data_IF_072908720363
#
_entry.id   IF_072908720363
#
_cell.length_a   1.000
_cell.length_b   1.000
_cell.length_c   1.000
_cell.angle_alpha   90.00
_cell.angle_beta   90.00
_cell.angle_gamma   90.00
#
_symmetry.space_group_name_H-M   'P 1'
#
loop_
_entity.id
_entity.type
_entity.pdbx_description
1 polymer ?
#
# COMPACT_ATOMS: atom_id res chain seq x y z
N UNK A 1 -4.95 6.45 8.62
CA UNK A 1 -6.21 6.73 7.83
C UNK A 1 -6.26 5.40 7.32
N UNK A 2 -7.90 5.64 7.37
CA UNK A 2 -8.17 4.19 6.25
C UNK A 2 -9.58 4.36 5.60
N UNK A 3 -10.52 4.04 5.23
CA UNK A 3 -11.55 3.76 4.41
C UNK A 3 -12.47 2.05 4.93
N UNK A 4 -13.46 2.96 5.62
CA UNK A 4 -14.50 1.49 6.26
C UNK A 4 -15.73 1.78 6.17
N UNK A 5 -16.94 1.00 6.13
CA UNK A 5 -18.06 0.60 6.27
C UNK A 5 -18.54 -0.15 7.47
N UNK A 6 -19.69 0.00 7.82
CA UNK A 6 -20.43 -0.80 8.49
C UNK A 6 -21.50 -1.42 7.69
N UNK A 7 -22.33 -2.56 8.40
CA UNK A 7 -22.90 -3.81 7.33
C UNK A 7 -24.03 -2.81 6.17
N UNK A 8 -24.70 -1.99 6.62
CA UNK A 8 -25.27 -1.22 5.49
C UNK A 8 -25.44 0.17 4.79
N UNK A 9 -23.43 1.00 5.74
CA UNK A 9 -23.34 2.18 4.74
C UNK A 9 -22.32 2.13 3.57
N UNK A 10 -22.47 3.55 3.37
CA UNK A 10 -21.49 3.25 1.90
C UNK A 10 -20.02 3.57 2.28
N UNK A 11 -19.19 2.51 2.24
CA UNK A 11 -17.29 3.19 2.50
C UNK A 11 -17.38 4.15 2.15
N UNK A 12 -16.70 4.83 3.07
CA UNK A 12 -15.95 6.39 3.92
C UNK A 12 -14.88 6.76 4.43
N UNK A 13 -13.94 7.61 4.66
CA UNK A 13 -12.80 7.76 5.47
C UNK A 13 -13.00 7.73 6.73
N UNK A 14 -12.26 7.11 7.46
CA UNK A 14 -11.92 7.34 8.87
C UNK A 14 -10.41 7.09 9.30
N UNK A 15 -9.98 7.74 10.52
CA UNK A 15 -9.01 7.12 11.60
C UNK A 15 -9.34 6.33 12.50
N UNK A 16 -8.27 5.08 12.50
CA UNK A 16 -8.43 4.17 13.75
C UNK A 16 -7.70 5.36 14.87
N UNK A 17 -8.36 4.77 16.13
CA UNK A 17 -7.79 4.85 17.49
C UNK A 17 -7.65 3.98 18.28
N UNK A 18 -7.24 3.11 18.85
CA UNK A 18 -7.21 2.15 20.47
C UNK A 18 -8.50 1.15 19.16
N UNK A 19 -9.29 0.82 19.46
CA UNK A 19 -10.25 -0.26 19.33
C UNK A 19 -11.59 0.51 18.30
N UNK A 20 -11.52 1.72 18.02
CA UNK A 20 -12.11 2.85 17.42
C UNK A 20 -11.84 2.65 16.03
N UNK A 21 -12.89 3.33 15.02
CA UNK A 21 -12.24 4.54 13.98
C UNK A 21 -12.89 5.28 14.52
N UNK A 22 -12.50 6.90 14.32
CA UNK A 22 -13.34 7.98 14.05
C UNK A 22 -13.76 8.20 13.13
N UNK A 23 -15.36 8.57 12.59
CA UNK A 23 -16.00 8.72 11.19
C UNK A 23 -15.68 10.15 11.13
N UNK A 24 -14.85 10.38 9.92
CA UNK A 24 -14.49 11.88 9.80
C UNK A 24 -15.38 12.58 9.07
N UNK A 25 -16.37 12.00 7.98
CA UNK A 25 -17.65 12.61 7.85
C UNK A 25 -18.63 13.28 8.46
N UNK A 26 -18.53 12.18 9.88
CA UNK A 26 -19.82 12.39 10.75
C UNK A 26 -19.15 13.50 11.71
N UNK A 27 -17.40 13.63 12.18
CA UNK A 27 -17.08 14.79 13.01
C UNK A 27 -16.90 15.86 11.65
N UNK A 28 -16.64 15.90 10.72
CA UNK A 28 -17.09 17.10 10.35
C UNK A 28 -18.35 17.74 10.17
N UNK A 29 -19.85 16.84 10.01
CA UNK A 29 -20.95 17.18 10.04
C UNK A 29 -21.07 18.11 11.53
N UNK A 30 -20.28 17.07 12.46
CA UNK A 30 -20.83 17.75 14.15
C UNK A 30 -19.78 19.52 14.34
N UNK A 31 -19.38 19.52 13.16
CA UNK A 31 -18.25 20.96 13.30
C UNK A 31 -17.00 20.75 14.00
N UNK A 32 -16.53 19.49 14.49
CA UNK A 32 -15.36 19.23 14.78
C UNK A 32 -14.03 19.37 13.88
N UNK A 33 -14.11 19.42 12.99
CA UNK A 33 -13.49 18.91 11.46
C UNK A 33 -13.93 20.30 10.28
N UNK A 34 -12.79 21.29 10.31
CA UNK A 34 -12.68 22.22 9.68
C UNK A 34 -11.79 22.28 7.90
N UNK A 35 -12.44 20.98 7.39
CA UNK A 35 -11.95 20.44 5.77
C UNK A 35 -12.80 20.13 4.82
N UNK A 36 -13.80 21.63 4.43
CA UNK A 36 -14.69 21.05 3.87
C UNK A 36 -14.84 20.56 2.51
N UNK A 37 -13.53 20.92 1.95
CA UNK A 37 -13.10 20.65 0.78
C UNK A 37 -12.33 18.88 0.51
N UNK A 38 -12.16 18.25 1.81
CA UNK A 38 -11.25 16.96 2.07
C UNK A 38 -12.03 15.47 1.50
N UNK A 39 -13.15 15.19 1.36
CA UNK A 39 -14.16 14.56 0.84
C UNK A 39 -13.79 13.17 1.22
N UNK A 40 -14.33 13.28 3.19
CA UNK A 40 -14.19 12.37 3.68
C UNK A 40 -15.50 11.23 3.63
N UNK A 41 -16.86 11.51 3.21
CA UNK A 41 -17.61 10.55 2.58
C UNK A 41 -17.41 10.09 1.51
N UNK A 42 -16.06 10.11 0.92
CA UNK A 42 -15.76 9.32 -0.54
C UNK A 42 -15.20 8.21 -0.12
N UNK A 43 -15.28 7.11 -0.55
CA UNK A 43 -14.25 5.59 -0.05
C UNK A 43 -13.23 5.59 -0.34
N UNK A 44 -12.36 6.80 -0.45
CA UNK A 44 -10.79 6.77 -1.00
C UNK A 44 -10.62 8.50 -0.47
N UNK A 45 -8.97 8.45 0.02
CA UNK A 45 -8.33 9.21 0.13
C UNK A 45 -7.67 10.28 -0.68
N UNK A 46 -7.71 10.08 -2.10
CA UNK A 46 -7.13 10.50 -3.03
C UNK A 46 -7.79 12.60 -3.13
N UNK A 47 -9.11 12.47 -2.64
CA UNK A 47 -9.50 13.70 -2.96
C UNK A 47 -8.64 14.78 -1.64
N UNK A 48 -8.75 14.05 -0.97
CA UNK A 48 -7.69 14.52 0.52
C UNK A 48 -6.53 14.99 0.43
N UNK A 49 -6.21 13.89 -0.51
CA UNK A 49 -4.56 14.22 -1.12
C UNK A 49 -3.91 15.17 -1.86
N UNK A 50 -5.21 15.76 -2.97
CA UNK A 50 -4.98 16.64 -3.66
C UNK A 50 -5.06 18.40 -2.89
N UNK A 51 -5.21 18.08 -1.60
CA UNK A 51 -4.80 19.20 -0.96
C UNK A 51 -3.74 19.76 -0.46
N UNK A 52 -2.54 18.69 -0.70
CA UNK A 52 -1.11 18.74 -0.86
C UNK A 52 -0.54 18.71 0.94
N UNK A 53 0.47 18.88 0.86
CA UNK A 53 1.37 18.41 2.30
C UNK A 53 1.21 19.29 3.14
N UNK A 54 0.61 20.84 3.04
CA UNK A 54 0.52 21.69 3.91
C UNK A 54 -0.90 21.11 4.99
N UNK A 55 -1.84 20.64 4.05
CA UNK A 55 -3.26 20.27 4.69
C UNK A 55 -2.84 18.88 5.32
N UNK A 56 -1.90 17.99 4.42
CA UNK A 56 -1.97 16.60 5.70
C UNK A 56 -0.89 17.12 6.55
N UNK A 57 -0.50 17.84 7.54
CA UNK A 57 0.31 17.56 8.16
C UNK A 57 -0.24 18.86 8.96
N UNK A 58 -1.10 19.83 8.58
CA UNK A 58 -2.27 20.42 9.40
C UNK A 58 -3.54 19.60 10.17
N UNK A 59 -4.22 18.76 9.32
CA UNK A 59 -4.66 17.68 10.01
C UNK A 59 -4.32 16.78 10.39
N UNK A 60 -2.93 15.89 10.73
CA UNK A 60 -2.42 15.17 11.38
C UNK A 60 -2.75 15.97 12.19
N UNK A 61 -1.90 17.35 12.65
CA UNK A 61 -1.48 17.83 14.16
C UNK A 61 -3.31 18.06 14.35
N UNK A 62 -4.24 18.54 14.03
CA UNK A 62 -5.78 18.62 14.43
C UNK A 62 -5.81 17.43 15.14
N UNK A 63 -5.86 16.01 14.30
CA UNK A 63 -6.31 14.98 14.75
C UNK A 63 -5.77 14.55 16.32
N UNK A 64 -3.68 14.74 16.92
CA UNK A 64 -3.51 14.59 17.34
C UNK A 64 -4.04 15.29 18.51
N UNK A 65 -4.40 16.56 18.58
CA UNK A 65 -5.30 17.99 18.99
C UNK A 65 -6.38 17.07 19.72
N UNK A 66 -7.25 16.71 18.61
CA UNK A 66 -8.70 16.60 18.81
C UNK A 66 -9.00 14.90 19.71
N UNK A 67 -7.70 13.85 19.65
CA UNK A 67 -7.60 12.39 20.27
C UNK A 67 -6.88 12.68 21.17
N UNK A 68 -6.66 13.55 21.72
CA UNK A 68 -5.62 13.57 23.06
C UNK A 68 -6.57 13.34 24.05
N UNK A 69 -6.39 12.55 25.10
CA UNK A 69 -6.55 12.96 26.46
C UNK A 69 -7.03 14.10 26.83
N UNK A 70 -8.29 13.82 27.85
CA UNK A 70 -9.02 15.11 28.54
C UNK A 70 -9.17 16.22 27.02
N UNK A 71 -9.45 15.63 25.34
CA UNK A 71 -9.54 16.47 24.86
C UNK A 71 -11.40 17.19 24.71
N UNK A 72 -11.51 18.92 24.94
CA UNK A 72 -12.49 19.76 24.75
C UNK A 72 -13.38 18.94 24.38
N UNK A 73 -12.92 18.72 22.91
CA UNK A 73 -14.35 18.07 21.66
C UNK A 73 -14.62 16.46 22.41
N UNK A 74 -14.16 16.27 23.84
CA UNK A 74 -14.09 14.55 23.64
C UNK A 74 -15.64 13.96 23.70
N UNK A 75 -16.90 14.92 23.54
CA UNK A 75 -18.14 15.04 24.08
C UNK A 75 -18.56 14.85 22.64
N UNK A 76 -18.07 15.63 21.60
CA UNK A 76 -18.35 15.84 20.10
C UNK A 76 -17.92 14.57 19.70
N UNK A 77 -16.69 13.89 19.18
CA UNK A 77 -16.06 13.30 19.46
C UNK A 77 -16.58 11.49 19.55
N UNK A 78 -17.06 11.67 20.85
CA UNK A 78 -17.69 10.32 20.95
C UNK A 78 -18.99 9.32 20.05
N UNK A 79 -19.44 10.44 20.04
CA UNK A 79 -20.61 10.11 18.94
C UNK A 79 -20.29 9.68 17.62
N UNK A 80 -18.76 9.74 17.22
CA UNK A 80 -18.49 9.60 16.01
C UNK A 80 -17.72 8.79 16.10
N UNK A 81 -17.39 7.54 17.06
CA UNK A 81 -16.14 6.92 17.24
C UNK A 81 -17.07 5.23 16.62
N UNK A 82 -16.66 4.51 16.04
CA UNK A 82 -17.25 3.50 15.56
C UNK A 82 -16.23 2.22 16.36
N UNK A 83 -17.00 0.92 16.41
CA UNK A 83 -15.98 0.36 17.19
C UNK A 83 -15.68 -0.46 15.83
N UNK A 84 -14.10 -0.95 16.06
CA UNK A 84 -13.32 -1.67 14.74
C UNK A 84 -13.82 -3.34 14.60
N UNK A 85 -14.83 -3.99 15.28
CA UNK A 85 -15.27 -4.62 15.07
C UNK A 85 -16.43 -4.80 14.70
N UNK A 86 -17.00 -4.24 14.45
CA UNK A 86 -18.48 -3.20 13.48
C UNK A 86 -17.96 -3.10 12.69
N UNK A 87 -17.06 -2.66 11.82
CA UNK A 87 -16.78 -2.52 10.32
C UNK A 87 -15.96 -2.88 9.48
N UNK A 88 -15.93 -3.17 8.19
CA UNK A 88 -15.47 -3.53 7.12
C UNK A 88 -14.30 -2.36 6.57
N UNK A 89 -13.25 -2.99 6.49
CA UNK A 89 -12.26 -1.99 6.25
C UNK A 89 -12.61 -2.02 4.12
N UNK A 90 -11.71 -1.43 4.07
CA UNK A 90 -11.66 -1.14 2.48
C UNK A 90 -10.41 -0.38 1.61
N UNK A 91 -10.19 -0.84 0.36
CA UNK A 91 -9.00 0.15 0.55
C UNK A 91 -9.14 1.85 0.23
N UNK A 92 -7.77 2.13 1.19
CA UNK A 92 -8.05 3.66 1.30
C UNK A 92 -7.60 4.22 -0.65
N UNK A 93 -7.49 3.94 -0.95
CA UNK A 93 -7.30 4.83 -2.12
C UNK A 93 -7.47 4.25 -3.43
N UNK A 94 -8.03 4.57 -4.50
CA UNK A 94 -8.29 4.45 -6.07
C UNK A 94 -6.52 4.45 -6.77
N UNK A 95 -5.92 3.46 -6.50
CA UNK A 95 -4.09 2.98 -7.13
C UNK A 95 -4.30 2.87 -8.90
N UNK A 96 -4.03 4.17 -9.57
CA UNK A 96 -3.77 4.03 -10.52
C UNK A 96 -2.33 3.42 -11.06
N UNK A 97 -1.26 3.57 -10.47
CA UNK A 97 -0.29 2.56 -10.53
C UNK A 97 0.54 2.55 -9.25
N UNK A 98 0.94 1.24 -9.81
CA UNK A 98 1.94 0.68 -8.47
C UNK A 98 3.60 0.14 -9.04
N UNK A 99 4.31 0.56 -8.41
CA UNK A 99 6.03 0.65 -9.20
C UNK A 99 6.46 -0.17 -7.62
N UNK A 100 7.38 -1.51 -8.08
CA UNK A 100 7.54 -2.20 -7.19
C UNK A 100 9.25 -2.00 -7.21
N UNK A 101 9.96 -1.69 -5.97
CA UNK A 101 11.62 -1.63 -6.49
C UNK A 101 12.35 -2.46 -5.41
N UNK A 102 13.51 -2.95 -5.70
CA UNK A 102 14.41 -4.10 -5.65
C UNK A 102 15.05 -3.45 -4.50
N UNK A 103 14.93 -2.68 -3.25
CA UNK A 103 15.87 -1.71 -2.72
C UNK A 103 15.77 -2.52 -1.43
N UNK A 104 15.78 -3.55 -1.25
CA UNK A 104 16.21 -4.32 -0.10
C UNK A 104 17.35 -4.57 -0.17
N UNK A 105 18.90 -4.53 0.67
CA UNK A 105 20.14 -5.79 0.21
C UNK A 105 19.98 -7.01 0.81
N UNK A 106 19.45 -7.09 1.48
CA UNK A 106 19.11 -8.04 2.72
C UNK A 106 18.20 -8.99 1.72
N UNK A 107 16.99 -8.71 0.52
CA UNK A 107 16.44 -9.78 -0.27
C UNK A 107 16.85 -9.73 -1.33
N UNK A 108 17.42 -8.67 -1.96
CA UNK A 108 18.71 -8.60 -3.15
C UNK A 108 19.32 -9.70 -2.92
N UNK A 109 20.18 -10.35 -1.84
CA UNK A 109 21.24 -11.14 -1.63
C UNK A 109 20.40 -12.43 -1.59
N UNK A 110 19.18 -12.45 -0.88
CA UNK A 110 18.79 -13.87 -1.11
C UNK A 110 18.07 -14.65 -2.09
N UNK A 111 17.67 -13.15 -2.54
CA UNK A 111 17.01 -13.69 -4.38
C UNK A 111 18.37 -14.09 -5.27
N UNK A 112 19.05 -13.42 -4.97
CA UNK A 112 20.57 -13.63 -5.84
C UNK A 112 21.26 -15.35 -5.47
N UNK A 113 20.84 -15.51 -4.37
CA UNK A 113 21.35 -16.63 -4.13
C UNK A 113 20.55 -17.60 -4.49
N UNK A 114 19.25 -17.43 -4.30
CA UNK A 114 18.38 -18.43 -4.58
C UNK A 114 18.08 -19.05 -6.36
N UNK A 115 18.10 -17.66 -7.00
CA UNK A 115 18.61 -17.78 -8.60
C UNK A 115 19.44 -18.06 -9.02
N UNK A 116 20.65 -17.75 -8.75
CA UNK A 116 22.20 -17.79 -8.96
C UNK A 116 22.71 -19.16 -8.33
N UNK A 117 22.75 -19.26 -7.41
CA UNK A 117 23.75 -20.16 -6.07
C UNK A 117 24.91 -19.49 -5.73
N UNK A 118 25.08 -18.15 -5.90
CA UNK A 118 26.34 -17.02 -5.52
C UNK A 118 25.71 -16.68 -4.58
N UNK A 119 26.66 -16.64 -3.11
CA UNK A 119 26.75 -16.27 -1.86
C UNK A 119 26.53 -14.59 -1.89
N UNK A 120 25.56 -13.77 -1.97
CA UNK A 120 25.88 -12.49 -1.68
C UNK A 120 26.25 -10.98 -2.43
N UNK A 121 26.23 -11.70 -4.11
CA UNK A 121 26.48 -10.60 -5.09
C UNK A 121 25.52 -9.87 -5.45
N UNK A 122 25.55 -8.84 -5.20
CA UNK A 122 24.61 -7.43 -5.39
C UNK A 122 24.99 -7.69 -7.08
N UNK A 123 23.50 -7.26 -7.69
CA UNK A 123 24.17 -6.12 -9.35
C UNK A 123 24.73 -4.99 -9.49
N UNK A 124 25.71 -5.26 -10.73
CA UNK A 124 26.58 -3.78 -10.18
C UNK A 124 26.68 -2.70 -9.70
N UNK A 125 25.30 -2.41 -10.61
CA UNK A 125 24.19 -0.88 -10.76
C UNK A 125 23.43 -0.91 -9.63
N UNK A 126 23.23 -1.91 -8.89
CA UNK A 126 22.41 -1.90 -7.25
C UNK A 126 22.31 -0.94 -6.47
N UNK A 127 24.05 -0.56 -6.60
CA UNK A 127 24.17 0.50 -5.39
C UNK A 127 24.22 2.23 -5.85
N UNK A 128 23.78 2.03 -7.30
CA UNK A 128 24.12 3.38 -8.05
C UNK A 128 22.65 4.06 -8.88
N UNK A 129 22.15 2.91 -8.73
CA UNK A 129 20.20 3.45 -9.25
C UNK A 129 19.36 3.07 -8.71
N UNK A 130 18.06 3.16 -8.72
CA UNK A 130 16.76 2.56 -8.71
C UNK A 130 16.57 1.83 -9.33
N UNK A 131 16.53 0.72 -8.81
CA UNK A 131 15.75 -0.67 -9.64
C UNK A 131 14.22 -1.20 -9.61
N UNK A 132 13.68 -1.03 -9.99
CA UNK A 132 12.09 -0.85 -10.09
C UNK A 132 11.24 -1.55 -11.22
N UNK A 133 10.11 -1.73 -11.17
CA UNK A 133 9.33 -2.55 -12.16
C UNK A 133 7.77 -1.78 -12.28
N UNK A 134 6.87 -1.92 -13.08
CA UNK A 134 5.70 -1.61 -13.04
C UNK A 134 4.90 -2.86 -12.70
N UNK A 135 4.52 -2.57 -11.69
CA UNK A 135 3.69 -3.65 -11.17
C UNK A 135 2.15 -3.54 -11.71
N UNK A 136 1.20 -4.16 -11.08
CA UNK A 136 -0.33 -4.80 -11.40
C UNK A 136 -1.06 -4.02 -10.14
N UNK A 137 -1.79 -2.95 -10.04
CA UNK A 137 -2.17 -2.01 -9.60
C UNK A 137 -3.65 -3.36 -9.23
N UNK A 138 -4.12 -3.30 -10.06
CA UNK A 138 -5.26 -4.02 -9.56
C UNK A 138 -5.59 -5.31 -9.35
N UNK A 139 -4.86 -5.70 -8.50
CA UNK A 139 -4.52 -6.83 -7.46
C UNK A 139 -4.25 -6.56 -6.38
N UNK A 140 -4.35 -5.57 -5.71
CA UNK A 140 -4.21 -5.18 -4.54
C UNK A 140 -5.29 -5.19 -3.73
N UNK A 141 -5.46 -5.69 -2.56
CA UNK A 141 -6.60 -5.63 -2.00
C UNK A 141 -6.41 -5.62 -0.34
N UNK A 142 -7.36 -5.50 0.85
CA UNK A 142 -7.15 -5.25 1.94
C UNK A 142 -7.09 -6.47 2.33
N UNK A 143 -6.34 -6.55 4.00
CA UNK A 143 -6.27 -7.47 4.80
C UNK A 143 -7.30 -8.21 5.23
N UNK A 144 -6.53 -9.54 5.35
CA UNK A 144 -8.34 -10.46 5.27
C UNK A 144 -8.42 -11.02 4.21
N UNK A 145 -8.35 -10.86 2.89
CA UNK A 145 -9.12 -11.13 1.51
C UNK A 145 -7.99 -11.94 0.88
N UNK A 146 -8.74 -13.13 0.77
CA UNK A 146 -8.26 -14.52 0.73
C UNK A 146 -7.43 -14.30 -0.73
N UNK A 147 -6.19 -15.38 -0.66
CA UNK A 147 -5.48 -14.98 -1.75
C UNK A 147 -6.02 -16.46 -2.41
N UNK A 148 -5.82 -16.81 -3.53
CA UNK A 148 -5.83 -18.17 -4.00
C UNK A 148 -4.49 -18.06 -4.70
N UNK A 149 -3.90 -19.70 -4.69
CA UNK A 149 -2.99 -19.94 -4.78
C UNK A 149 -2.81 -20.00 -6.73
N UNK A 150 -1.91 -19.28 -7.26
CA UNK A 150 -2.08 -19.02 -8.73
C UNK A 150 -1.53 -20.60 -9.05
N UNK A 151 -1.99 -20.20 -10.59
CA UNK A 151 -1.80 -21.17 -11.57
C UNK A 151 -0.65 -20.56 -12.28
N UNK A 152 -0.18 -21.48 -13.10
CA UNK A 152 1.17 -21.45 -14.18
C UNK A 152 1.69 -21.92 -14.75
N UNK A 153 2.45 -21.55 -15.59
CA UNK A 153 3.95 -22.14 -16.08
C UNK A 153 5.06 -22.67 -15.30
N UNK A 154 5.19 -24.05 -15.05
CA UNK A 154 6.10 -24.12 -14.43
C UNK A 154 7.23 -25.28 -15.35
N UNK A 155 8.67 -24.80 -15.46
CA UNK A 155 9.45 -25.89 -15.94
C UNK A 155 10.36 -26.30 -14.68
N UNK A 156 10.70 -27.23 -14.34
CA UNK A 156 11.97 -28.04 -13.77
C UNK A 156 13.24 -27.90 -14.55
N UNK A 157 14.18 -27.74 -14.38
CA UNK A 157 15.68 -27.59 -15.04
C UNK A 157 15.68 -28.65 -16.15
N UNK A 158 15.54 -29.95 -15.71
CA UNK A 158 15.97 -31.08 -16.47
C UNK A 158 14.85 -31.91 -17.38
N UNK A 159 14.04 -30.81 -17.46
CA UNK A 159 12.90 -30.78 -18.54
C UNK A 159 12.49 -29.77 -19.54
N UNK A 160 12.13 -30.45 -21.01
CA UNK A 160 12.31 -29.58 -22.32
C UNK A 160 11.26 -28.54 -22.39
N UNK A 161 9.75 -29.00 -21.37
CA UNK A 161 8.66 -28.08 -21.55
C UNK A 161 8.08 -27.94 -20.16
N UNK A 162 7.54 -26.21 -20.29
CA UNK A 162 6.65 -26.65 -19.17
C UNK A 162 5.29 -27.25 -18.77
N UNK A 163 5.20 -26.81 -17.46
CA UNK A 163 4.00 -28.00 -17.48
C UNK A 163 3.20 -26.72 -16.83
N UNK A 164 1.70 -26.68 -16.92
CA UNK A 164 0.54 -25.78 -16.54
C UNK A 164 0.13 -26.90 -15.15
N UNK A 165 0.44 -26.29 -13.84
CA UNK A 165 0.40 -26.32 -12.60
C UNK A 165 0.32 -25.13 -11.33
N UNK A 166 -0.49 -25.66 -10.45
CA UNK A 166 -0.51 -24.56 -9.06
C UNK A 166 0.66 -24.22 -8.77
N UNK A 167 1.34 -23.55 -8.51
CA UNK A 167 2.12 -23.12 -7.73
C UNK A 167 2.30 -23.89 -6.22
N UNK A 168 3.56 -24.61 -6.57
CA UNK A 168 4.27 -25.14 -5.34
C UNK A 168 5.31 -24.65 -4.11
N UNK A 169 5.65 -23.55 -4.75
CA UNK A 169 6.52 -22.30 -4.00
C UNK A 169 6.00 -20.85 -3.84
N UNK A 170 4.87 -20.94 -3.16
CA UNK A 170 4.02 -19.76 -2.87
C UNK A 170 5.01 -19.16 -1.49
N UNK A 171 5.68 -18.27 -1.58
CA UNK A 171 5.89 -16.83 -0.54
C UNK A 171 5.77 -15.61 -0.72
N UNK A 172 5.60 -15.00 0.32
CA UNK A 172 5.29 -13.93 1.08
C UNK A 172 7.07 -13.06 1.06
N UNK A 173 6.04 -11.54 0.92
CA UNK A 173 7.42 -10.49 0.57
C UNK A 173 6.69 -9.46 1.46
N UNK A 174 7.43 -9.18 2.87
CA UNK A 174 6.96 -7.91 3.56
C UNK A 174 7.72 -6.93 3.13
N UNK A 175 6.45 -5.70 2.47
CA UNK A 175 7.14 -5.00 2.28
C UNK A 175 6.81 -3.45 2.93
N UNK A 176 7.23 -2.49 2.61
CA UNK A 176 6.61 -0.63 2.74
C UNK A 176 6.35 -0.12 1.84
N UNK A 177 4.87 0.03 1.63
CA UNK A 177 4.63 0.58 0.26
C UNK A 177 4.17 2.09 1.10
N UNK A 178 5.16 3.33 -0.24
CA UNK A 178 4.88 4.78 0.17
C UNK A 178 3.80 4.70 -0.62
N UNK A 179 2.77 6.13 -0.49
CA UNK A 179 1.64 6.29 -1.12
C UNK A 179 1.96 7.64 -1.53
N UNK A 180 2.19 7.77 -2.93
CA UNK A 180 2.52 9.19 -3.76
C UNK A 180 1.00 10.23 -3.48
N UNK A 181 1.09 11.18 -2.88
CA UNK A 181 0.33 11.99 -2.91
C UNK A 181 0.37 13.33 -3.69
N UNK A 182 1.37 13.59 -4.44
CA UNK A 182 1.64 14.50 -5.33
C UNK A 182 1.93 14.08 -6.60
N UNK A 183 1.60 15.10 -7.36
CA UNK A 183 2.41 14.91 -9.11
C UNK A 183 3.40 15.56 -8.95
N UNK A 184 4.12 14.76 -10.25
CA UNK A 184 5.48 15.87 -10.47
C UNK A 184 5.01 15.89 -12.03
N UNK A 185 6.16 16.54 -12.21
CA UNK A 185 6.07 17.87 -13.58
C UNK A 185 7.29 16.68 -14.59
N UNK A 186 6.53 16.89 -16.01
CA UNK A 186 6.63 16.03 -16.37
C UNK A 186 8.25 16.23 -17.25
N UNK A 187 9.28 15.80 -17.13
CA UNK A 187 10.58 15.92 -16.95
C UNK A 187 11.33 16.65 -16.46
N UNK A 188 10.99 16.85 -15.17
CA UNK A 188 11.32 17.38 -14.01
C UNK A 188 11.83 16.18 -13.24
N UNK A 189 12.92 16.15 -12.95
CA UNK A 189 13.33 15.26 -11.55
C UNK A 189 12.82 16.08 -10.18
N UNK A 190 12.88 14.85 -9.45
CA UNK A 190 12.61 15.51 -7.96
C UNK A 190 13.66 14.81 -7.25
N UNK A 191 14.33 15.64 -6.71
CA UNK A 191 15.54 15.35 -5.34
C UNK A 191 14.39 14.68 -4.61
N UNK A 192 15.65 14.14 -3.80
CA UNK A 192 15.27 12.90 -2.30
C UNK A 192 14.73 13.84 -1.47
N UNK A 193 14.58 15.16 -1.14
CA UNK A 193 14.23 16.32 -0.34
C UNK A 193 13.43 16.53 -0.77
N UNK A 194 12.59 16.43 -1.60
CA UNK A 194 11.14 17.48 -2.51
C UNK A 194 10.42 15.78 -2.43
N UNK A 195 11.38 14.86 -2.65
CA UNK A 195 10.46 13.45 -2.56
C UNK A 195 9.05 13.03 -1.32
N UNK A 196 10.01 13.44 -0.20
CA UNK A 196 9.99 13.63 1.38
C UNK A 196 8.07 14.15 1.49
N UNK A 197 8.34 15.48 0.86
CA UNK A 197 7.02 16.83 0.42
C UNK A 197 6.12 15.49 -0.11
N UNK A 198 6.10 14.56 -0.86
CA UNK A 198 5.33 13.97 -1.59
C UNK A 198 4.59 12.81 -1.26
N UNK A 199 5.05 12.33 0.07
CA UNK A 199 4.44 11.24 0.10
C UNK A 199 3.64 11.38 1.24
N UNK A 200 2.55 10.80 0.74
CA UNK A 200 1.05 10.95 1.87
C UNK A 200 1.13 9.80 3.36
N UNK A 201 1.94 8.74 2.99
CA UNK A 201 1.97 7.84 3.83
C UNK A 201 2.57 7.06 3.73
N UNK A 202 2.63 5.61 4.63
CA UNK A 202 3.07 4.48 4.29
C UNK A 202 2.28 3.42 4.74
N UNK A 203 2.30 1.85 4.10
CA UNK A 203 1.40 1.34 4.62
C UNK A 203 2.54 0.20 4.42
N UNK A 204 2.04 -1.66 5.21
CA UNK A 204 2.73 -3.11 5.20
C UNK A 204 1.95 -3.20 4.28
N UNK A 205 2.95 -3.80 3.26
CA UNK A 205 2.27 -4.90 2.20
C UNK A 205 2.99 -5.83 2.05
N UNK A 206 1.97 -7.00 1.60
CA UNK A 206 2.63 -8.46 1.53
C UNK A 206 2.67 -8.85 -0.02
N UNK A 207 3.92 -8.45 -0.70
CA UNK A 207 3.69 -9.42 -1.98
C UNK A 207 4.25 -10.53 -2.46
N UNK A 208 2.76 -11.09 -2.39
CA UNK A 208 2.53 -12.54 -3.27
C UNK A 208 3.69 -13.24 -4.39
N UNK A 209 4.44 -13.92 -4.07
CA UNK A 209 5.24 -14.15 -4.95
C UNK A 209 5.72 -15.82 -5.42
N UNK A 210 5.07 -16.10 -6.34
CA UNK A 210 5.15 -17.81 -6.88
C UNK A 210 6.16 -17.88 -7.58
N UNK A 211 7.53 -18.22 -6.89
CA UNK A 211 8.89 -18.67 -6.85
C UNK A 211 9.04 -19.63 -8.06
N UNK A 212 8.28 -20.61 -8.25
CA UNK A 212 8.50 -21.14 -9.14
C UNK A 212 8.14 -20.96 -10.56
N UNK A 213 7.52 -20.08 -10.84
CA UNK A 213 6.38 -19.38 -12.25
C UNK A 213 7.25 -18.51 -12.20
N UNK A 214 8.01 -17.91 -11.20
CA UNK A 214 9.19 -16.71 -11.19
C UNK A 214 10.13 -16.83 -12.14
N UNK A 215 10.84 -18.14 -11.81
CA UNK A 215 12.00 -18.72 -12.13
C UNK A 215 11.88 -19.00 -13.79
N UNK A 216 10.60 -19.59 -14.02
CA UNK A 216 10.29 -20.11 -15.57
C UNK A 216 10.41 -18.46 -16.56
N UNK A 217 9.59 -17.72 -16.12
CA UNK A 217 9.34 -16.32 -16.75
C UNK A 217 9.83 -15.41 -16.78
N UNK A 218 10.94 -15.14 -15.82
CA UNK A 218 11.51 -13.80 -15.32
C UNK A 218 12.27 -13.55 -16.55
N UNK A 219 13.00 -14.17 -17.55
CA UNK A 219 13.41 -13.89 -18.72
C UNK A 219 12.83 -13.95 -20.15
N UNK A 220 12.53 -12.99 -20.42
CA UNK A 220 12.55 -11.86 -20.16
C UNK A 220 11.58 -10.86 -19.81
N UNK A 221 10.40 -11.51 -19.37
CA UNK A 221 9.03 -10.79 -19.10
C UNK A 221 9.46 -10.14 -17.22
N UNK A 222 10.57 -9.94 -16.23
CA UNK A 222 10.44 -9.51 -15.49
C UNK A 222 9.12 -10.57 -14.18
N UNK A 223 9.08 -9.68 -13.22
CA UNK A 223 8.06 -10.50 -12.34
C UNK A 223 7.00 -10.69 -12.00
N UNK A 224 6.13 -9.70 -13.16
CA UNK A 224 5.08 -9.36 -12.91
C UNK A 224 3.78 -10.38 -13.00
N UNK A 225 4.27 -11.28 -13.78
CA UNK A 225 3.00 -12.59 -13.89
C UNK A 225 2.88 -13.84 -12.28
N UNK A 226 4.02 -13.56 -11.73
CA UNK A 226 4.23 -14.25 -10.48
C UNK A 226 4.49 -13.61 -9.10
N UNK A 227 3.13 -12.52 -9.27
CA UNK A 227 3.71 -11.65 -8.46
C UNK A 227 1.61 -12.20 -8.08
N UNK A 228 1.12 -11.70 -6.98
CA UNK A 228 -0.15 -12.05 -6.75
C UNK A 228 -0.74 -10.58 -6.44
#
# INVERSE_FOLDING_TARGET
>A
YGVFAREEDEPHCGVAIGDYVLDLAAAQSAGVLGYPDAGFEMPYWNDFMELGAEAWAAFRNDLQTLLTYDSPAEALLLPCLVPLSEVALHLPLVVSEFTDFYSSRHHTRNVSQLFHGVDGMLPPNWLHMPMGYNSRASTLVVSGTEVKRPMGQIKAPDVNLPIWSACEKLDFELELGAIVGSNTIMGEPVTVTEADDMIFGYVLLNDWSARDIQVWKNQPLGPFQSKA
#
